data_IF_911354931069
#
_entry.id   IF_911354931069
#
_cell.length_a   1.000
_cell.length_b   1.000
_cell.length_c   1.000
_cell.angle_alpha   90.00
_cell.angle_beta   90.00
_cell.angle_gamma   90.00
#
_symmetry.space_group_name_H-M   'P 1'
#
loop_
_entity.id
_entity.type
_entity.pdbx_description
1 polymer ?
#
# COMPACT_ATOMS: atom_id res chain seq x y z
N UNK A 1 13.46 -21.97 38.74
CA UNK A 1 14.55 -20.86 38.67
C UNK A 1 14.55 -19.62 37.43
N UNK A 2 15.33 -19.18 37.62
CA UNK A 2 14.97 -17.83 36.60
C UNK A 2 14.60 -18.04 35.15
N UNK A 3 14.61 -19.62 35.13
CA UNK A 3 14.39 -19.59 33.65
C UNK A 3 13.10 -19.76 32.96
N UNK A 4 12.04 -20.36 34.01
CA UNK A 4 10.81 -20.04 33.89
C UNK A 4 9.76 -18.98 34.19
N UNK A 5 10.32 -17.48 34.28
CA UNK A 5 9.88 -16.33 34.08
C UNK A 5 9.94 -15.43 33.33
N UNK A 6 10.33 -16.52 32.12
CA UNK A 6 10.95 -15.49 30.61
C UNK A 6 9.80 -14.94 30.03
N UNK A 7 9.01 -14.26 29.65
CA UNK A 7 8.15 -14.01 28.75
C UNK A 7 8.46 -14.66 27.20
N UNK A 8 7.40 -15.83 27.07
CA UNK A 8 7.38 -17.04 26.46
C UNK A 8 6.31 -16.24 24.98
N UNK A 9 6.43 -15.68 24.24
CA UNK A 9 4.82 -15.59 23.19
C UNK A 9 4.32 -16.89 23.12
N UNK A 10 2.71 -16.98 23.48
CA UNK A 10 1.72 -17.88 23.52
C UNK A 10 1.57 -17.76 21.67
N UNK A 11 1.68 -17.07 21.26
CA UNK A 11 1.53 -17.25 19.73
C UNK A 11 2.10 -18.63 19.02
N UNK A 12 0.90 -19.59 18.41
CA UNK A 12 1.20 -20.60 17.60
C UNK A 12 2.68 -20.34 16.76
N UNK A 13 3.60 -21.05 16.54
CA UNK A 13 4.80 -20.93 15.80
C UNK A 13 4.24 -21.00 14.33
N UNK A 14 3.09 -22.41 14.04
CA UNK A 14 2.25 -22.48 12.67
C UNK A 14 1.25 -22.00 12.91
N UNK A 15 -0.01 -21.91 12.09
CA UNK A 15 -1.29 -21.21 11.72
C UNK A 15 -1.74 -22.52 10.49
N UNK A 16 -2.41 -23.36 10.63
CA UNK A 16 -2.62 -24.39 9.86
C UNK A 16 -3.22 -23.62 8.85
N UNK A 17 -4.34 -22.89 8.56
CA UNK A 17 -5.23 -21.78 8.61
C UNK A 17 -4.03 -20.47 7.37
N UNK A 18 -2.67 -20.79 7.22
CA UNK A 18 -1.93 -19.93 6.87
C UNK A 18 -2.21 -20.20 5.39
N UNK A 19 -2.93 -19.64 4.74
CA UNK A 19 -3.08 -19.67 2.80
C UNK A 19 -1.68 -20.21 2.65
N UNK A 20 -1.69 -21.39 1.29
CA UNK A 20 -0.49 -21.38 1.21
C UNK A 20 0.24 -20.63 0.16
N UNK A 21 1.57 -20.39 -0.04
CA UNK A 21 2.40 -19.76 -0.47
C UNK A 21 2.17 -19.58 -1.89
N UNK A 22 1.39 -20.38 -2.46
CA UNK A 22 1.47 -20.79 -4.16
C UNK A 22 0.08 -19.57 -4.29
N UNK A 23 -1.19 -19.63 -3.54
CA UNK A 23 -1.93 -18.66 -3.65
C UNK A 23 -1.96 -16.98 -3.32
N UNK A 24 -1.19 -17.31 -2.27
CA UNK A 24 -0.40 -16.11 -1.81
C UNK A 24 0.06 -15.06 -3.10
N UNK A 25 1.02 -15.98 -3.98
CA UNK A 25 1.85 -15.67 -5.34
C UNK A 25 0.83 -15.12 -6.14
N UNK A 26 -0.52 -15.69 -6.46
CA UNK A 26 -1.52 -15.85 -7.45
C UNK A 26 -2.07 -14.66 -6.75
N UNK A 27 -2.32 -14.20 -5.67
CA UNK A 27 -3.57 -12.92 -5.04
C UNK A 27 -2.58 -11.63 -5.43
N UNK A 28 -0.67 -12.08 -5.19
CA UNK A 28 0.08 -10.40 -5.38
C UNK A 28 0.26 -10.53 -6.88
N UNK A 29 0.07 -11.42 -7.91
CA UNK A 29 0.05 -11.53 -9.42
C UNK A 29 -1.15 -10.46 -9.64
N UNK A 30 -2.42 -10.89 -10.09
CA UNK A 30 -3.15 -10.38 -10.25
C UNK A 30 -3.53 -9.03 -9.76
N UNK A 31 -3.07 -8.49 -8.32
CA UNK A 31 -3.07 -7.29 -8.28
C UNK A 31 -2.24 -6.71 -8.48
N UNK A 32 -0.43 -6.94 -8.62
CA UNK A 32 0.46 -5.83 -9.40
C UNK A 32 -0.12 -5.63 -10.85
N UNK A 33 -0.25 -6.61 -11.61
CA UNK A 33 -0.38 -6.98 -13.04
C UNK A 33 -1.49 -6.40 -13.37
N UNK A 34 -2.88 -6.32 -12.64
CA UNK A 34 -4.32 -5.76 -13.21
C UNK A 34 -4.86 -5.05 -12.66
N UNK A 35 -4.33 -4.39 -10.83
CA UNK A 35 -5.06 -3.83 -10.61
C UNK A 35 -6.16 -3.90 -9.45
N UNK A 36 -6.72 -5.68 -9.16
CA UNK A 36 -7.55 -5.39 -9.44
C UNK A 36 -8.01 -5.60 -7.31
N UNK A 37 -9.39 -5.51 -7.04
CA UNK A 37 -9.47 -5.71 -5.78
C UNK A 37 -9.68 -6.79 -5.01
N UNK A 38 -10.06 -6.90 -4.01
CA UNK A 38 -10.48 -8.34 -3.23
C UNK A 38 -11.74 -8.90 -3.50
N UNK A 39 -12.70 -8.14 -4.05
CA UNK A 39 -13.88 -8.33 -4.68
C UNK A 39 -13.88 -9.19 -6.09
N UNK A 40 -12.67 -8.61 -6.61
CA UNK A 40 -12.58 -8.86 -8.26
C UNK A 40 -11.59 -10.27 -7.93
N UNK A 41 -10.52 -10.42 -6.93
CA UNK A 41 -9.49 -11.32 -7.36
C UNK A 41 -10.54 -12.63 -6.67
N UNK A 42 -11.65 -12.21 -5.38
CA UNK A 42 -11.79 -13.23 -5.06
C UNK A 42 -13.06 -14.38 -5.96
N UNK A 43 -13.44 -14.15 -6.54
CA UNK A 43 -14.32 -14.71 -7.78
C UNK A 43 -13.13 -15.65 -9.07
N UNK A 44 -12.31 -14.84 -9.13
CA UNK A 44 -11.33 -15.34 -10.35
C UNK A 44 -10.40 -16.79 -9.57
N UNK A 45 -10.04 -16.44 -8.25
CA UNK A 45 -9.73 -17.96 -7.12
C UNK A 45 -10.60 -18.78 -6.72
N UNK A 46 -11.54 -18.52 -6.89
CA UNK A 46 -12.34 -19.76 -5.69
C UNK A 46 -11.76 -18.98 -4.30
N UNK A 47 -11.66 -17.91 -3.76
CA UNK A 47 -11.30 -17.10 -2.31
C UNK A 47 -12.22 -15.89 -1.99
N UNK A 48 -12.68 -16.28 -0.40
CA UNK A 48 -13.60 -15.40 0.09
C UNK A 48 -13.04 -13.88 -0.05
N UNK A 49 -13.63 -12.47 -0.31
CA UNK A 49 -12.57 -11.06 -0.12
C UNK A 49 -12.58 -11.13 0.65
N UNK A 50 -12.16 -11.61 1.96
CA UNK A 50 -11.81 -11.21 3.31
C UNK A 50 -10.35 -11.98 3.20
N UNK A 51 -10.30 -13.32 2.68
CA UNK A 51 -8.66 -13.86 2.95
C UNK A 51 -8.08 -13.09 1.60
N UNK A 52 -8.68 -12.56 0.57
CA UNK A 52 -7.86 -11.95 -0.57
C UNK A 52 -7.42 -10.91 0.40
N UNK A 53 -8.12 -9.79 0.83
CA UNK A 53 -7.17 -9.02 1.67
C UNK A 53 -6.49 -9.32 2.95
N UNK A 54 -7.13 -10.08 3.34
CA UNK A 54 -6.23 -10.48 4.28
C UNK A 54 -4.65 -11.06 3.98
N UNK A 55 -4.65 -11.72 2.69
CA UNK A 55 -3.03 -11.88 2.12
C UNK A 55 -2.28 -10.61 1.26
N UNK A 56 -3.11 -9.62 1.21
CA UNK A 56 -2.54 -8.62 0.29
C UNK A 56 -1.99 -7.68 1.42
N UNK A 57 -2.56 -7.64 2.92
CA UNK A 57 -2.35 -6.90 3.79
C UNK A 57 -0.75 -6.86 4.54
N UNK A 58 -0.29 -8.43 4.80
CA UNK A 58 1.08 -8.89 4.66
C UNK A 58 2.35 -8.22 3.82
N UNK A 59 2.44 -8.34 2.21
CA UNK A 59 3.08 -7.95 1.88
C UNK A 59 2.74 -6.04 1.43
N UNK A 60 1.96 -5.46 2.18
CA UNK A 60 1.82 -3.87 1.92
C UNK A 60 0.77 -3.65 0.67
N UNK A 61 0.19 -5.27 -0.03
CA UNK A 61 -0.66 -4.94 -1.42
C UNK A 61 -1.65 -4.44 -1.13
N UNK A 62 -2.61 -3.95 -0.01
CA UNK A 62 -3.96 -3.87 0.02
C UNK A 62 -4.64 -2.03 -0.15
N UNK A 63 -4.08 -1.67 -0.56
CA UNK A 63 -4.26 -0.25 -1.07
C UNK A 63 -3.73 0.26 -2.85
N UNK A 64 -4.59 0.41 -3.61
CA UNK A 64 -4.32 0.85 -4.47
C UNK A 64 -3.63 2.07 -4.90
N UNK A 65 -3.87 3.18 -4.14
CA UNK A 65 -3.03 4.25 -3.84
C UNK A 65 -2.35 4.55 -3.36
N UNK A 66 -1.72 3.13 -2.95
CA UNK A 66 -0.53 3.03 -2.43
C UNK A 66 0.71 2.52 -3.41
N UNK A 67 0.09 1.89 -4.39
CA UNK A 67 1.24 1.35 -5.58
C UNK A 67 1.11 1.86 -7.00
N UNK A 68 2.53 2.03 -7.19
CA UNK A 68 2.73 3.22 -8.45
C UNK A 68 2.02 1.90 -9.68
N UNK A 69 0.98 2.81 -10.42
CA UNK A 69 0.00 2.06 -11.45
C UNK A 69 0.71 1.73 -12.69
N UNK A 70 2.47 2.25 -13.03
CA UNK A 70 2.65 1.26 -14.05
C UNK A 70 3.53 0.05 -13.64
N UNK A 71 3.69 -0.01 -12.77
CA UNK A 71 4.62 -1.58 -11.75
C UNK A 71 3.67 -2.09 -10.56
N UNK A 72 2.78 -1.66 -10.09
CA UNK A 72 1.95 -2.55 -9.01
C UNK A 72 3.27 -2.54 -7.69
N UNK A 73 4.01 -2.01 -7.62
CA UNK A 73 5.54 -1.23 -6.40
C UNK A 73 4.82 -0.48 -5.24
N UNK A 74 4.73 -0.69 -4.23
CA UNK A 74 5.07 0.00 -2.75
C UNK A 74 5.01 1.51 -3.28
N UNK A 75 4.48 2.43 -3.38
CA UNK A 75 4.64 4.32 -2.99
C UNK A 75 5.66 4.15 -1.98
N UNK A 76 7.01 4.24 -2.49
CA UNK A 76 7.81 5.10 -1.24
C UNK A 76 8.02 6.54 -1.83
N UNK A 77 7.37 6.95 -0.87
CA UNK A 77 7.32 9.10 -0.84
C UNK A 77 8.70 9.12 -0.95
N UNK A 78 9.35 10.00 -1.94
CA UNK A 78 10.84 9.94 -1.99
C UNK A 78 12.26 10.20 -0.71
N UNK A 79 12.27 9.09 -1.22
CA UNK A 79 14.11 8.77 0.46
C UNK A 79 14.83 9.49 -0.73
N UNK A 80 15.84 10.11 0.40
CA UNK A 80 17.33 10.48 -0.61
C UNK A 80 17.77 9.96 0.61
N UNK A 81 19.01 9.23 -0.02
CA UNK A 81 19.48 8.89 0.79
C UNK A 81 20.86 9.52 1.54
N UNK A 82 21.67 10.54 0.80
CA UNK A 82 22.55 11.49 0.92
C UNK A 82 22.42 12.85 0.65
N UNK A 83 22.63 13.53 1.56
CA UNK A 83 22.44 15.12 1.88
C UNK A 83 23.17 15.25 0.00
N UNK A 84 22.51 16.63 -0.86
CA UNK A 84 22.63 16.98 -1.79
C UNK A 84 22.35 16.69 -3.12
N UNK A 85 21.19 15.38 -3.18
CA UNK A 85 20.71 14.55 -4.40
C UNK A 85 19.92 15.55 -4.98
N UNK A 86 19.50 15.27 -6.20
CA UNK A 86 18.84 16.05 -6.75
C UNK A 86 17.51 15.98 -6.60
N UNK A 87 16.44 17.38 -5.99
CA UNK A 87 15.40 17.26 -5.88
C UNK A 87 14.34 17.21 -7.25
N UNK A 88 12.99 16.57 -7.65
CA UNK A 88 12.22 16.60 -8.08
C UNK A 88 11.54 18.06 -7.85
N UNK A 89 11.65 19.36 -8.49
CA UNK A 89 10.78 20.62 -7.98
C UNK A 89 9.59 21.17 -9.31
N UNK A 90 8.26 20.45 -9.12
CA UNK A 90 7.50 20.79 -10.32
C UNK A 90 7.20 22.24 -9.84
N UNK A 91 7.40 22.93 -10.81
CA UNK A 91 7.07 24.53 -11.23
C UNK A 91 5.93 24.86 -11.61
N UNK A 92 4.99 25.31 -11.18
CA UNK A 92 3.46 25.51 -12.23
C UNK A 92 3.37 27.29 -11.68
N UNK A 93 3.25 27.77 -12.52
CA UNK A 93 3.00 29.50 -12.58
C UNK A 93 1.33 29.07 -12.55
N UNK A 94 0.99 30.02 -11.62
CA UNK A 94 -0.66 30.36 -10.71
C UNK A 94 -0.76 31.94 -11.48
N UNK A 95 -1.61 32.24 -11.45
CA UNK A 95 -2.51 32.97 -11.74
C UNK A 95 -1.97 34.11 -10.93
N UNK A 96 -2.07 35.42 -11.39
CA UNK A 96 -1.81 36.56 -10.13
C UNK A 96 -3.07 36.88 -9.48
N UNK A 97 -2.90 36.89 -8.18
CA UNK A 97 -4.32 37.59 -7.79
C UNK A 97 -4.17 38.96 -7.91
N UNK A 98 -5.44 39.37 -8.25
CA UNK A 98 -5.73 40.35 -8.28
C UNK A 98 -5.45 41.86 -7.00
N UNK A 99 -5.51 42.66 -7.17
CA UNK A 99 -5.43 43.70 -6.26
C UNK A 99 -6.95 43.42 -5.76
N UNK A 100 -7.40 43.68 -4.23
CA UNK A 100 -7.96 43.42 -3.15
C UNK A 100 -8.58 41.74 -3.20
N UNK A 101 -7.86 41.30 -3.37
CA UNK A 101 -7.81 39.50 -3.12
C UNK A 101 -8.44 38.79 -4.11
N UNK A 102 -7.99 37.32 -4.19
CA UNK A 102 -8.37 36.59 -5.01
C UNK A 102 -10.04 36.15 -4.36
N UNK A 103 -10.07 34.98 -5.58
CA UNK A 103 -11.59 33.98 -4.96
C UNK A 103 -12.24 33.82 -3.31
N UNK A 104 -11.22 33.25 -2.70
CA UNK A 104 -11.76 33.33 -1.09
C UNK A 104 -12.07 35.07 -0.30
N UNK A 105 -11.63 36.40 -1.30
CA UNK A 105 -12.17 37.28 -0.61
C UNK A 105 -13.26 38.13 -2.07
N UNK A 106 -13.08 37.92 -2.45
CA UNK A 106 -14.08 38.45 -3.37
C UNK A 106 -15.18 37.88 -3.95
N UNK A 107 -15.43 36.04 -3.56
CA UNK A 107 -16.42 35.31 -4.26
C UNK A 107 -16.49 34.83 -5.43
N UNK A 108 -15.46 35.38 -6.15
CA UNK A 108 -15.40 35.37 -7.60
C UNK A 108 -14.01 34.73 -8.40
#
# INVERSE_FOLDING_TARGET
GESGLIDRSSRLHRTAHRTAAATGTHVCGLRRNRELGPARIGPILGLPASAVHRILIRPGLNRLAFLRRSTGEVIRRHERDRPGEPVHVDVRKLGRIPDGGGHKVLGR
#
